data_IF_904295222325
#
_entry.id   IF_904295222325
#
_cell.length_a   1.000
_cell.length_b   1.000
_cell.length_c   1.000
_cell.angle_alpha   90.00
_cell.angle_beta   90.00
_cell.angle_gamma   90.00
#
_symmetry.space_group_name_H-M   'P 1'
#
loop_
_entity.id
_entity.type
_entity.pdbx_description
1 polymer ?
#
# COMPACT_ATOMS: atom_id res chain seq x y z
N UNK A 1 -2.03 -19.90 -13.09
CA UNK A 1 -1.44 -20.13 -11.57
C UNK A 1 -0.57 -18.81 -11.14
N UNK A 2 -0.76 -17.75 -12.13
CA UNK A 2 0.04 -16.15 -11.37
C UNK A 2 -0.59 -15.75 -10.99
N UNK A 3 -2.31 -15.81 -11.26
CA UNK A 3 -3.18 -14.85 -10.78
C UNK A 3 -3.50 -15.13 -8.89
N UNK A 4 -3.77 -16.33 -8.67
CA UNK A 4 -3.86 -16.92 -7.28
C UNK A 4 -2.67 -16.32 -6.24
N UNK A 5 -1.53 -16.22 -6.87
CA UNK A 5 -0.37 -16.24 -6.22
C UNK A 5 -0.37 -14.61 -5.99
N UNK A 6 -0.70 -13.69 -7.03
CA UNK A 6 -1.00 -12.58 -6.91
C UNK A 6 -2.11 -12.17 -5.49
N UNK A 7 -3.12 -13.08 -5.94
CA UNK A 7 -4.28 -12.70 -5.09
C UNK A 7 -3.77 -13.00 -3.40
N UNK A 8 -3.27 -14.07 -3.36
CA UNK A 8 -2.82 -14.53 -1.51
C UNK A 8 -1.67 -13.51 -1.39
N UNK A 9 -0.78 -12.59 -1.87
CA UNK A 9 0.06 -11.48 -1.67
C UNK A 9 -0.70 -10.30 -1.26
N UNK A 10 -1.68 -10.25 -2.68
CA UNK A 10 -2.84 -8.87 -2.05
C UNK A 10 -3.59 -9.29 -0.80
N UNK A 11 -4.10 -10.60 -0.16
CA UNK A 11 -4.53 -10.77 0.79
C UNK A 11 -3.85 -10.57 2.49
N UNK A 12 -2.62 -10.91 2.07
CA UNK A 12 -1.41 -10.49 3.00
C UNK A 12 -1.00 -9.39 3.26
N UNK A 13 -1.15 -8.68 2.21
CA UNK A 13 -0.81 -7.09 2.29
C UNK A 13 -1.97 -6.44 3.27
N UNK A 14 -3.37 -6.47 2.83
CA UNK A 14 -4.63 -6.16 3.55
C UNK A 14 -4.65 -6.76 5.13
N UNK A 15 -4.13 -8.23 5.37
CA UNK A 15 -4.22 -8.57 6.41
C UNK A 15 -2.86 -7.69 7.52
N UNK A 16 -1.95 -7.86 6.90
CA UNK A 16 -0.83 -6.40 8.08
C UNK A 16 -1.46 -5.25 7.58
N UNK A 17 -2.08 -4.45 7.03
CA UNK A 17 -2.29 -3.49 6.65
C UNK A 17 -4.14 -2.96 7.77
N UNK A 18 -4.59 -3.77 8.26
CA UNK A 18 -5.53 -4.35 9.45
C UNK A 18 -5.20 -4.48 10.73
N UNK A 19 -3.97 -5.38 10.70
CA UNK A 19 -3.41 -5.44 12.14
C UNK A 19 -2.89 -4.38 12.48
N UNK A 20 -2.17 -3.13 11.60
CA UNK A 20 -1.36 -1.91 11.92
C UNK A 20 -2.76 -0.66 12.02
N UNK A 21 -3.74 -0.85 12.20
CA UNK A 21 -5.10 -0.10 11.79
C UNK A 21 -5.37 0.29 11.08
N UNK A 22 -4.87 0.36 10.10
CA UNK A 22 -5.32 0.68 8.64
C UNK A 22 -6.64 0.18 8.02
N UNK A 23 -7.40 0.77 6.53
CA UNK A 23 -8.40 -0.21 6.32
C UNK A 23 -8.29 -1.47 5.57
N UNK A 24 -8.94 -1.89 6.32
CA UNK A 24 -8.94 -3.76 5.98
C UNK A 24 -9.07 -4.18 4.15
N UNK A 25 -9.70 -2.89 3.49
CA UNK A 25 -9.78 -3.54 2.13
C UNK A 25 -8.68 -3.00 1.07
N UNK A 26 -7.57 -2.08 1.87
CA UNK A 26 -6.99 -1.13 1.39
C UNK A 26 -5.35 -2.12 1.58
N UNK A 27 -4.10 -1.94 1.02
CA UNK A 27 -3.12 -2.70 0.96
C UNK A 27 -2.14 -1.62 1.71
N UNK A 28 -1.40 -2.19 2.49
CA UNK A 28 0.00 -1.68 3.32
C UNK A 28 0.75 -0.84 1.91
N UNK A 29 0.56 -1.21 0.79
CA UNK A 29 1.50 -0.49 -0.11
C UNK A 29 1.11 0.79 -0.98
N UNK A 30 -0.23 0.59 -0.50
CA UNK A 30 -1.09 1.86 -1.13
C UNK A 30 -1.25 2.89 0.24
N UNK A 31 -1.42 1.99 1.43
CA UNK A 31 -1.16 3.19 2.82
C UNK A 31 0.12 3.43 2.61
N UNK A 32 1.32 2.88 2.47
CA UNK A 32 2.25 3.56 2.77
C UNK A 32 2.44 4.78 1.52
N UNK A 33 1.96 4.75 0.58
CA UNK A 33 2.06 5.59 -0.05
C UNK A 33 1.10 7.16 0.31
N UNK A 34 -0.39 6.92 0.82
CA UNK A 34 -0.88 7.87 1.11
C UNK A 34 -0.70 8.62 2.91
N UNK A 35 -0.09 7.70 3.68
CA UNK A 35 0.97 8.24 5.06
C UNK A 35 2.00 8.92 4.24
N UNK A 36 2.92 8.81 3.50
CA UNK A 36 3.71 9.87 2.60
C UNK A 36 3.09 10.94 2.27
N UNK A 37 1.96 10.93 1.80
CA UNK A 37 0.98 12.30 1.00
C UNK A 37 0.58 12.98 2.24
N UNK A 38 -0.05 12.23 3.39
CA UNK A 38 -0.21 12.95 4.37
C UNK A 38 1.07 13.64 5.12
N UNK A 39 1.89 13.33 4.89
CA UNK A 39 3.34 14.40 5.62
C UNK A 39 3.90 12.96 6.90
N UNK A 40 3.72 11.70 6.93
CA UNK A 40 3.56 11.02 7.92
C UNK A 40 5.36 10.30 7.68
N UNK A 41 6.40 10.49 8.32
CA UNK A 41 7.57 9.99 7.95
C UNK A 41 7.71 8.35 7.96
N UNK A 42 6.99 7.80 8.52
CA UNK A 42 6.85 6.13 8.41
C UNK A 42 6.62 5.72 6.88
N UNK A 43 5.58 6.85 6.33
CA UNK A 43 5.12 6.35 4.69
C UNK A 43 6.21 6.22 4.01
N UNK A 44 6.94 7.78 4.03
CA UNK A 44 8.25 7.85 3.37
C UNK A 44 9.12 6.34 3.21
N UNK A 45 9.35 6.42 4.02
CA UNK A 45 10.35 5.11 4.49
C UNK A 45 10.15 3.85 3.92
N UNK A 46 8.52 3.81 4.31
CA UNK A 46 8.07 2.25 3.75
C UNK A 46 7.92 1.92 2.14
N UNK A 47 7.41 3.32 1.51
CA UNK A 47 7.24 3.62 0.22
C UNK A 47 8.92 3.05 -0.20
N UNK A 48 9.68 3.54 0.28
CA UNK A 48 11.38 3.16 -0.37
C UNK A 48 11.57 2.08 -0.28
N UNK A 49 11.32 1.76 0.69
CA UNK A 49 11.79 0.27 1.22
C UNK A 49 10.62 -0.53 -0.11
N UNK A 50 9.52 -0.45 0.12
CA UNK A 50 8.56 -1.46 -1.00
C UNK A 50 8.80 -1.55 -2.24
N UNK A 51 9.04 -0.21 -2.69
CA UNK A 51 9.52 0.16 -3.91
C UNK A 51 10.70 -0.43 -4.48
N UNK A 52 11.80 -0.15 -3.67
CA UNK A 52 13.24 -1.02 -3.49
C UNK A 52 13.16 -2.81 -3.63
N UNK A 53 11.68 -3.38 -2.91
CA UNK A 53 12.10 -4.50 -2.69
C UNK A 53 11.05 -4.69 -4.59
N UNK A 54 9.95 -4.07 -5.29
CA UNK A 54 9.23 -4.19 -5.91
C UNK A 54 10.02 -3.77 -7.13
N UNK A 55 11.58 -3.64 -7.57
CA UNK A 55 12.29 -3.08 -8.16
C UNK A 55 12.06 -2.89 -9.62
N UNK A 56 11.16 -4.26 -9.98
CA UNK A 56 10.94 -4.56 -11.42
C UNK A 56 9.23 -3.73 -12.02
N UNK A 57 8.58 -3.25 -10.66
CA UNK A 57 7.34 -2.71 -10.76
C UNK A 57 8.15 -1.33 -10.51
N UNK A 58 7.39 -0.39 -11.68
CA UNK A 58 7.33 1.00 -11.21
C UNK A 58 6.68 1.60 -10.98
N UNK A 59 6.93 2.75 -9.60
CA UNK A 59 5.99 3.15 -8.50
C UNK A 59 5.03 2.50 -8.33
N UNK A 60 5.59 1.22 -7.71
CA UNK A 60 4.35 0.04 -7.08
C UNK A 60 3.45 0.64 -6.13
N UNK A 61 3.80 1.44 -5.06
CA UNK A 61 3.27 2.20 -3.81
C UNK A 61 2.18 3.19 -4.44
N UNK A 62 2.69 3.91 -5.18
CA UNK A 62 1.68 4.78 -5.63
C UNK A 62 0.53 3.85 -6.55
N UNK A 63 1.10 3.25 -7.31
CA UNK A 63 -0.08 2.25 -8.42
C UNK A 63 -1.09 2.29 -7.55
N UNK A 64 -0.66 0.93 -6.97
CA UNK A 64 -1.24 0.42 -5.58
C UNK A 64 -2.68 1.58 -4.62
N UNK A 65 -1.84 2.65 -4.80
CA UNK A 65 -2.51 3.49 -3.96
C UNK A 65 -3.70 3.94 -5.00
N UNK A 66 -3.80 4.25 -6.30
CA UNK A 66 -4.40 4.73 -7.71
C UNK A 66 -5.80 3.77 -7.65
N UNK A 67 -5.39 2.49 -7.71
CA UNK A 67 -6.28 1.63 -7.93
C UNK A 67 -6.90 1.38 -6.20
N UNK A 68 -6.98 1.67 -5.53
CA UNK A 68 -7.22 1.52 -4.49
C UNK A 68 -8.53 2.61 -4.02
N UNK A 69 -9.68 2.06 -3.80
CA UNK A 69 -11.15 3.01 -3.52
C UNK A 69 -11.24 3.23 -2.24
N UNK A 70 -10.70 2.93 -1.19
CA UNK A 70 -10.84 2.56 -0.29
C UNK A 70 -9.29 3.33 1.10
N UNK A 71 -8.99 4.68 0.85
CA UNK A 71 -8.45 5.55 1.79
C UNK A 71 -8.71 5.17 3.09
N UNK A 72 -7.20 4.91 3.84
CA UNK A 72 -7.05 5.01 5.51
C UNK A 72 -7.01 6.56 6.15
N UNK A 73 -6.34 7.54 5.40
CA UNK A 73 -6.49 8.91 5.70
C UNK A 73 -7.02 9.39 4.61
N UNK A 74 -8.12 9.53 4.88
CA UNK A 74 -8.97 10.77 4.00
C UNK A 74 -8.57 11.76 3.57
N UNK A 75 -8.45 11.79 1.81
CA UNK A 75 -8.33 12.91 1.11
C UNK A 75 -8.85 14.35 2.08
N UNK A 76 -7.57 15.08 2.40
CA UNK A 76 -7.58 16.50 2.95
C UNK A 76 -7.96 17.36 1.47
N UNK A 77 -9.56 17.55 0.39
CA UNK A 77 -9.96 18.41 0.08
C UNK A 77 -9.10 19.71 -0.40
#
# INVERSE_FOLDING_TARGET
MTRWIVAICGAWSQLWNAIWFGNRDQTFSARSWEARQAGRRWGAVAVAMIDTLFFWEPDHCRRSFESDDEPTYSRKD
#
